data_IF_781046433235
#
_entry.id   IF_781046433235
#
_cell.length_a   1.000
_cell.length_b   1.000
_cell.length_c   1.000
_cell.angle_alpha   90.00
_cell.angle_beta   90.00
_cell.angle_gamma   90.00
#
_symmetry.space_group_name_H-M   'P 1'
#
loop_
_entity.id
_entity.type
_entity.pdbx_description
1 polymer ?
#
# COMPACT_ATOMS: atom_id res chain seq x y z
N UNK A 1 13.17 -5.80 13.66
CA UNK A 1 13.25 -4.45 13.72
C UNK A 1 12.44 -4.29 11.92
N UNK A 2 11.12 -3.88 12.29
CA UNK A 2 10.33 -2.96 10.84
C UNK A 2 10.50 -1.62 10.91
N UNK A 3 11.69 -1.33 9.90
CA UNK A 3 12.05 0.19 10.19
C UNK A 3 10.57 0.92 9.50
N UNK A 4 10.12 1.91 10.24
CA UNK A 4 8.60 2.20 9.52
C UNK A 4 9.06 3.02 8.11
N UNK A 5 7.85 2.89 7.48
CA UNK A 5 8.25 3.01 6.19
C UNK A 5 8.09 5.01 6.41
N UNK A 6 8.77 5.46 5.34
CA UNK A 6 8.73 7.14 5.38
C UNK A 6 6.84 7.68 5.28
N UNK A 7 7.00 8.89 5.78
CA UNK A 7 5.88 9.29 5.31
C UNK A 7 4.85 9.41 3.59
N UNK A 8 5.76 9.68 2.66
CA UNK A 8 6.06 10.09 1.66
C UNK A 8 5.61 8.54 0.53
N UNK A 9 5.68 7.40 1.74
CA UNK A 9 4.89 6.23 1.10
C UNK A 9 4.08 5.70 1.78
N UNK A 10 3.57 6.35 2.69
CA UNK A 10 2.06 6.29 3.16
C UNK A 10 0.47 6.00 1.74
N UNK A 11 -0.37 5.62 2.29
CA UNK A 11 -1.48 5.64 1.30
C UNK A 11 -2.17 7.10 1.77
N UNK A 12 -2.72 8.08 0.99
CA UNK A 12 -4.10 9.16 1.27
C UNK A 12 -5.15 8.56 0.45
N UNK A 13 -5.89 8.47 0.64
CA UNK A 13 -7.37 8.33 0.02
C UNK A 13 -8.12 9.24 0.51
N UNK A 14 -8.98 9.90 -0.02
CA UNK A 14 -9.76 11.02 0.92
C UNK A 14 -11.17 10.56 1.20
N UNK A 15 -11.56 9.73 0.36
CA UNK A 15 -12.38 8.61 1.19
C UNK A 15 -12.52 7.49 2.21
N UNK A 16 -10.99 6.80 2.11
CA UNK A 16 -10.97 5.55 2.75
C UNK A 16 -9.79 6.24 3.97
N UNK A 17 -9.16 7.16 3.87
CA UNK A 17 -8.20 7.60 5.21
C UNK A 17 -6.38 7.42 4.90
N UNK A 18 -6.14 7.54 5.88
CA UNK A 18 -4.41 7.57 5.62
C UNK A 18 -4.19 5.57 6.00
N UNK A 19 -3.21 5.26 5.03
CA UNK A 19 -3.23 3.65 5.45
C UNK A 19 -1.09 4.07 5.47
N UNK A 20 -0.45 3.59 6.83
CA UNK A 20 0.79 3.09 6.84
C UNK A 20 1.44 1.92 6.17
N UNK A 21 0.73 1.03 6.25
CA UNK A 21 0.65 -0.58 6.01
C UNK A 21 -0.14 -0.90 4.79
N UNK A 22 0.27 -1.65 4.19
CA UNK A 22 -0.86 -2.73 3.21
C UNK A 22 -1.81 -3.34 4.02
N UNK A 23 -1.31 -4.12 5.32
CA UNK A 23 -1.39 -4.78 6.25
C UNK A 23 -3.17 -3.89 6.91
N UNK A 24 -2.71 -2.83 7.30
CA UNK A 24 -3.92 -2.07 7.90
C UNK A 24 -5.32 -1.88 6.92
N UNK A 25 -4.78 -1.91 5.70
CA UNK A 25 -5.81 -1.97 4.83
C UNK A 25 -6.09 -3.25 4.32
N UNK A 26 -5.49 -3.59 4.77
CA UNK A 26 -6.28 -4.93 4.70
C UNK A 26 -7.43 -5.46 6.08
N UNK A 27 -6.63 -5.31 7.07
CA UNK A 27 -7.17 -5.50 8.26
C UNK A 27 -8.50 -4.82 8.25
N UNK A 28 -8.66 -3.92 7.42
CA UNK A 28 -9.87 -2.64 7.63
C UNK A 28 -11.30 -3.29 7.07
N UNK A 29 -11.90 -3.76 8.32
CA UNK A 29 -13.12 -4.61 7.67
C UNK A 29 -14.50 -3.30 7.06
N UNK A 30 -13.87 -1.87 7.09
CA UNK A 30 -15.32 -1.23 6.33
C UNK A 30 -14.82 -1.26 5.25
N UNK A 31 -13.59 -2.26 4.16
CA UNK A 31 -14.27 -1.79 2.76
C UNK A 31 -13.87 -3.44 2.67
N UNK A 32 -14.94 -3.61 1.71
CA UNK A 32 -15.08 -4.63 0.54
C UNK A 32 -13.36 -5.46 -0.08
N UNK A 33 -13.71 -6.38 -0.67
CA UNK A 33 -12.73 -7.09 -1.07
C UNK A 33 -12.30 -6.09 -1.96
N UNK A 34 -12.96 -6.18 -3.17
CA UNK A 34 -12.77 -5.35 -4.35
C UNK A 34 -12.19 -3.56 -3.71
N UNK A 35 -12.67 -3.21 -3.03
CA UNK A 35 -12.19 -1.62 -2.29
C UNK A 35 -10.64 -2.17 -2.04
N UNK A 36 -10.29 -2.84 -1.13
CA UNK A 36 -8.88 -3.30 -0.51
C UNK A 36 -7.92 -3.43 -2.12
N UNK A 37 -8.61 -4.46 -3.12
CA UNK A 37 -7.67 -4.30 -4.12
C UNK A 37 -7.86 -3.06 -5.33
N UNK A 38 -8.30 -2.40 -5.34
CA UNK A 38 -8.64 -1.22 -5.83
C UNK A 38 -7.35 -0.10 -5.09
N UNK A 39 -7.57 0.12 -3.86
CA UNK A 39 -6.77 0.71 -3.32
C UNK A 39 -5.25 0.24 -2.89
N UNK A 40 -4.96 -0.86 -2.94
CA UNK A 40 -3.99 -1.63 -3.16
C UNK A 40 -3.04 -1.33 -4.45
N UNK A 41 -3.78 -1.11 -5.53
CA UNK A 41 -3.57 -1.17 -6.85
C UNK A 41 -3.12 0.44 -7.06
N UNK A 42 -3.77 1.35 -6.44
CA UNK A 42 -4.30 2.58 -6.73
C UNK A 42 -2.65 3.46 -5.45
N UNK A 43 -2.51 2.69 -4.86
CA UNK A 43 -1.21 2.96 -3.92
C UNK A 43 -0.24 2.49 -4.72
N UNK A 44 0.08 1.75 -5.24
CA UNK A 44 1.40 0.79 -5.84
C UNK A 44 1.69 2.01 -6.92
N UNK A 45 0.65 2.30 -8.02
CA UNK A 45 0.43 3.21 -8.88
C UNK A 45 1.06 4.71 -8.50
N UNK A 46 0.34 5.22 -7.39
CA UNK A 46 1.14 6.29 -7.08
C UNK A 46 2.78 6.38 -6.24
N UNK A 47 3.18 4.94 -5.88
CA UNK A 47 4.43 5.25 -5.30
C UNK A 47 5.61 5.23 -6.76
N UNK A 48 4.92 4.02 -7.60
CA UNK A 48 5.58 4.07 -8.93
C UNK A 48 5.53 5.46 -9.77
N UNK A 49 4.57 6.20 -9.27
CA UNK A 49 4.84 7.59 -9.77
C UNK A 49 4.93 8.56 -9.27
N UNK A 50 4.85 8.68 -7.65
CA UNK A 50 5.82 9.06 -6.66
C UNK A 50 6.95 9.08 -6.17
N UNK A 51 8.20 8.51 -7.11
CA UNK A 51 9.66 8.18 -7.08
C UNK A 51 10.15 8.91 -7.99
N UNK A 52 10.02 10.27 -7.06
CA UNK A 52 11.13 11.45 -8.06
C UNK A 52 12.34 10.80 -7.96
N UNK A 53 13.15 11.34 -8.95
CA UNK A 53 14.44 10.83 -9.27
C UNK A 53 15.36 10.89 -8.06
N UNK A 54 15.21 12.29 -7.04
CA UNK A 54 15.72 12.74 -6.16
C UNK A 54 15.45 11.77 -4.65
N UNK A 55 14.20 10.80 -5.02
CA UNK A 55 13.69 9.89 -3.76
C UNK A 55 14.74 8.51 -3.30
N UNK A 56 15.41 8.06 -1.93
CA UNK A 56 15.62 7.09 -2.08
C UNK A 56 15.22 5.74 -2.52
N UNK A 57 15.47 5.19 -3.21
CA UNK A 57 14.39 4.33 -4.28
C UNK A 57 13.81 2.64 -3.04
N UNK A 58 15.13 2.59 -1.75
CA UNK A 58 14.72 1.40 -0.78
C UNK A 58 13.29 1.35 -0.07
N UNK A 59 13.27 1.96 0.17
CA UNK A 59 11.95 2.25 0.92
C UNK A 59 10.45 2.05 0.02
N UNK A 60 10.50 2.43 -1.18
CA UNK A 60 9.73 2.25 -2.24
C UNK A 60 9.52 1.32 -2.54
N UNK A 61 10.47 0.71 -3.03
CA UNK A 61 10.65 -0.70 -3.35
C UNK A 61 10.09 -2.03 -2.76
N UNK A 62 10.55 -1.70 -1.12
CA UNK A 62 9.67 -2.42 -0.11
C UNK A 62 8.52 -2.25 0.05
N UNK A 63 7.96 -1.13 -0.05
CA UNK A 63 6.49 -0.78 -0.07
C UNK A 63 5.17 -1.32 -0.88
N UNK A 64 6.29 -0.98 -2.43
CA UNK A 64 5.36 -1.74 -3.60
C UNK A 64 5.53 -3.25 -3.55
N UNK A 65 6.63 -3.95 -3.27
CA UNK A 65 6.99 -5.70 -2.87
C UNK A 65 5.79 -5.82 -1.67
N UNK A 66 5.68 -5.04 -0.56
CA UNK A 66 4.27 -5.52 0.42
C UNK A 66 3.34 -5.27 -0.02
N UNK A 67 2.79 -4.25 -0.98
CA UNK A 67 1.22 -3.69 -1.78
C UNK A 67 1.31 -5.27 -2.42
N UNK A 68 2.17 -5.91 -3.43
CA UNK A 68 2.08 -6.97 -4.20
C UNK A 68 1.87 -7.86 -3.26
N UNK A 69 2.62 -8.45 -2.37
CA UNK A 69 2.22 -9.56 -1.70
C UNK A 69 1.14 -9.48 -0.85
N UNK A 70 0.09 -8.43 -0.10
CA UNK A 70 -0.73 -7.54 -0.14
C UNK A 70 -1.89 -7.99 -0.95
N UNK A 71 -1.82 -7.79 -1.82
CA UNK A 71 -2.46 -8.23 -3.51
C UNK A 71 -2.32 -9.82 -3.99
N UNK A 72 -2.04 -10.28 -3.41
CA UNK A 72 -1.82 -11.85 -3.94
C UNK A 72 -2.69 -12.33 -3.19
N UNK A 73 -2.40 -12.09 -1.45
CA UNK A 73 -2.88 -12.57 -0.15
C UNK A 73 -4.38 -12.38 -0.76
N UNK A 74 -4.76 -10.98 -0.93
CA UNK A 74 -6.31 -10.68 -1.92
C UNK A 74 -7.19 -11.38 -2.67
N UNK A 75 -6.53 -11.68 -3.86
CA UNK A 75 -6.35 -12.51 -4.90
C UNK A 75 -6.84 -14.25 -4.07
N UNK A 76 -6.17 -14.70 -3.47
CA UNK A 76 -6.37 -15.94 -2.68
C UNK A 76 -7.05 -15.95 -1.32
N UNK A 77 -7.85 -14.90 -1.13
CA UNK A 77 -8.37 -14.88 -0.27
C UNK A 77 -8.19 -15.05 1.64
N UNK A 78 -7.12 -14.92 1.82
CA UNK A 78 -5.84 -14.82 2.64
C UNK A 78 -5.72 -13.74 3.68
N UNK A 79 -6.91 -13.23 4.33
CA UNK A 79 -6.99 -11.95 5.20
C UNK A 79 -7.17 -11.88 6.50
#
# INVERSE_FOLDING_TARGET
>A
MQTPLPPATHYKHPQLGTYSSADELLADDRLSETQKQIAIEAWRIQLEHGMSEEADPAPFKAAVKSLKGAADRLAAGQH
#
